data_IF_985071250888
#
_entry.id   IF_985071250888
#
_cell.length_a   1.000
_cell.length_b   1.000
_cell.length_c   1.000
_cell.angle_alpha   90.00
_cell.angle_beta   90.00
_cell.angle_gamma   90.00
#
_symmetry.space_group_name_H-M   'P 1'
#
loop_
_entity.id
_entity.type
_entity.pdbx_description
1 polymer ?
#
# COMPACT_ATOMS: atom_id res chain seq x y z
N UNK A 1 -42.37 66.33 6.39
CA UNK A 1 -41.16 67.24 4.87
C UNK A 1 -40.82 65.82 5.05
N UNK A 2 -41.16 64.91 4.74
CA UNK A 2 -42.01 64.14 3.57
C UNK A 2 -40.86 64.24 2.52
N UNK A 3 -40.77 62.95 1.83
CA UNK A 3 -40.37 62.99 0.28
C UNK A 3 -39.26 62.10 0.18
N UNK A 4 -38.93 60.96 -0.07
CA UNK A 4 -38.93 60.05 -0.90
C UNK A 4 -38.33 58.44 -1.11
N UNK A 5 -39.01 57.73 -1.49
CA UNK A 5 -38.40 56.64 -1.45
C UNK A 5 -38.34 56.28 -3.14
N UNK A 6 -36.62 56.34 -3.64
CA UNK A 6 -36.59 55.27 -5.52
C UNK A 6 -36.12 54.47 -5.18
N UNK A 7 -37.47 53.38 -5.55
CA UNK A 7 -37.60 52.14 -6.06
C UNK A 7 -37.10 52.05 -7.34
N UNK A 8 -36.02 51.12 -7.84
CA UNK A 8 -35.42 50.71 -9.15
C UNK A 8 -36.03 49.41 -9.30
N UNK A 9 -36.86 48.82 -10.10
CA UNK A 9 -37.19 47.49 -10.38
C UNK A 9 -37.06 47.25 -12.08
N UNK A 10 -36.34 46.82 -12.29
CA UNK A 10 -36.45 46.23 -14.26
C UNK A 10 -35.08 45.43 -14.01
N UNK A 11 -34.80 43.88 -14.73
CA UNK A 11 -36.27 43.16 -15.05
C UNK A 11 -35.64 41.92 -14.78
N UNK A 12 -36.74 41.19 -15.30
CA UNK A 12 -36.51 39.61 -15.70
C UNK A 12 -36.07 39.07 -17.23
N UNK A 13 -35.01 38.45 -17.44
CA UNK A 13 -34.93 37.40 -18.39
C UNK A 13 -34.69 36.10 -18.28
N UNK A 14 -36.08 35.27 -18.02
CA UNK A 14 -35.75 34.08 -18.14
C UNK A 14 -35.37 33.32 -19.95
N UNK A 15 -34.62 32.45 -19.72
CA UNK A 15 -33.47 32.00 -20.41
C UNK A 15 -33.08 30.64 -20.68
N UNK A 16 -33.92 29.48 -20.78
CA UNK A 16 -33.33 27.97 -21.05
C UNK A 16 -34.16 27.67 -22.20
N UNK A 17 -33.61 26.21 -22.23
CA UNK A 17 -32.53 26.29 -23.34
C UNK A 17 -32.87 25.39 -24.71
N UNK A 18 -32.20 25.23 -25.96
CA UNK A 18 -32.78 24.36 -26.70
C UNK A 18 -32.12 22.90 -26.77
N UNK A 19 -33.02 22.26 -27.22
CA UNK A 19 -33.24 21.08 -27.84
C UNK A 19 -31.58 20.48 -28.00
N UNK A 20 -30.97 19.26 -27.68
CA UNK A 20 -30.46 18.43 -28.56
C UNK A 20 -30.44 16.85 -28.53
N UNK A 21 -30.74 16.76 -29.92
CA UNK A 21 -31.69 15.42 -30.19
C UNK A 21 -30.37 14.28 -29.65
N UNK A 22 -31.44 13.33 -29.44
CA UNK A 22 -30.64 11.90 -28.85
C UNK A 22 -30.09 11.23 -30.38
N UNK A 23 -29.23 10.97 -30.37
CA UNK A 23 -29.18 9.33 -31.53
C UNK A 23 -29.20 7.59 -30.76
N UNK A 24 -30.24 7.34 -30.27
CA UNK A 24 -30.40 5.66 -29.92
C UNK A 24 -29.20 4.92 -30.51
N UNK A 25 -28.50 4.53 -29.35
CA UNK A 25 -28.02 2.92 -30.36
C UNK A 25 -28.66 1.82 -30.07
N UNK A 26 -29.39 1.23 -30.73
CA UNK A 26 -29.79 -0.21 -31.40
C UNK A 26 -29.46 -1.26 -30.43
N UNK A 27 -29.65 -2.11 -29.50
CA UNK A 27 -29.15 -3.18 -28.81
C UNK A 27 -29.25 -4.08 -30.20
N UNK A 28 -28.09 -5.34 -30.41
CA UNK A 28 -27.92 -6.25 -31.09
C UNK A 28 -28.12 -7.36 -30.72
N UNK A 29 -29.25 -8.17 -31.02
CA UNK A 29 -30.29 -9.21 -30.41
C UNK A 29 -29.46 -10.28 -31.16
N UNK A 30 -28.88 -11.46 -30.59
CA UNK A 30 -28.28 -12.81 -31.74
C UNK A 30 -29.92 -13.57 -31.64
N UNK A 31 -29.88 -13.91 -32.35
CA UNK A 31 -31.01 -14.91 -32.25
C UNK A 31 -30.83 -16.44 -32.24
N UNK A 32 -31.21 -16.86 -31.59
CA UNK A 32 -31.05 -19.13 -31.18
C UNK A 32 -31.66 -19.39 -32.34
N UNK A 33 -31.22 -20.03 -33.23
CA UNK A 33 -32.25 -21.11 -34.30
C UNK A 33 -31.32 -22.51 -34.51
N UNK A 34 -32.60 -23.23 -33.72
CA UNK A 34 -32.66 -24.87 -33.70
C UNK A 34 -32.32 -25.28 -34.87
N UNK A 35 -31.51 -26.52 -34.58
CA UNK A 35 -32.22 -27.75 -35.30
C UNK A 35 -31.78 -27.73 -36.97
N UNK A 36 -30.84 -28.69 -37.44
CA UNK A 36 -30.54 -29.40 -38.92
C UNK A 36 -29.76 -30.94 -38.46
N UNK A 37 -30.65 -31.77 -37.84
CA UNK A 37 -30.17 -33.30 -38.09
C UNK A 37 -29.85 -33.64 -39.59
N UNK A 38 -28.81 -34.11 -40.40
CA UNK A 38 -28.79 -35.45 -41.06
C UNK A 38 -27.11 -36.09 -41.54
N UNK A 39 -26.48 -36.75 -41.20
CA UNK A 39 -25.58 -37.87 -41.64
C UNK A 39 -24.90 -37.33 -43.02
N UNK A 40 -23.67 -37.64 -42.57
CA UNK A 40 -22.82 -38.32 -43.62
C UNK A 40 -21.41 -38.77 -42.80
N UNK A 41 -20.91 -40.36 -42.90
CA UNK A 41 -20.31 -40.96 -42.74
C UNK A 41 -18.91 -41.20 -43.62
N UNK A 42 -17.81 -40.72 -43.24
CA UNK A 42 -16.74 -41.24 -43.48
C UNK A 42 -15.76 -41.06 -42.74
N UNK A 43 -14.61 -41.99 -42.48
CA UNK A 43 -13.41 -42.44 -41.21
C UNK A 43 -12.13 -41.48 -40.83
N UNK A 44 -11.98 -41.48 -39.47
CA UNK A 44 -11.04 -41.56 -39.03
C UNK A 44 -9.48 -41.85 -39.62
N UNK A 45 -8.42 -41.11 -39.38
CA UNK A 45 -7.00 -42.22 -39.47
C UNK A 45 -6.27 -41.39 -38.07
N UNK A 46 -5.87 -42.67 -37.44
CA UNK A 46 -5.72 -42.89 -36.13
C UNK A 46 -4.23 -42.11 -35.84
N UNK A 47 -3.65 -41.60 -34.91
CA UNK A 47 -2.53 -41.50 -34.52
C UNK A 47 -1.53 -42.02 -33.76
N UNK A 48 -1.28 -42.88 -34.01
CA UNK A 48 -0.21 -44.21 -33.46
C UNK A 48 0.53 -43.66 -32.34
N UNK A 49 0.05 -44.38 -31.73
CA UNK A 49 0.35 -44.72 -29.85
C UNK A 49 1.95 -45.25 -29.78
N UNK A 50 2.98 -44.96 -29.63
CA UNK A 50 4.70 -45.67 -29.60
C UNK A 50 4.62 -46.24 -28.21
N UNK A 51 4.47 -47.54 -28.14
CA UNK A 51 4.69 -48.43 -27.05
C UNK A 51 6.21 -49.09 -26.52
N UNK A 52 7.04 -48.54 -25.01
CA UNK A 52 7.93 -48.84 -24.72
C UNK A 52 7.73 -48.85 -23.52
N UNK A 53 7.84 -50.64 -23.09
CA UNK A 53 8.75 -51.44 -22.07
C UNK A 53 8.33 -51.35 -20.62
N UNK A 54 7.69 -52.43 -20.24
CA UNK A 54 7.42 -52.42 -18.70
C UNK A 54 8.75 -52.85 -17.79
N UNK A 55 8.68 -51.96 -16.90
CA UNK A 55 10.15 -52.30 -15.79
C UNK A 55 9.38 -52.53 -14.60
N UNK A 56 10.05 -54.03 -14.43
CA UNK A 56 9.52 -54.66 -13.05
C UNK A 56 10.07 -54.16 -11.80
N UNK A 57 9.41 -54.57 -10.82
CA UNK A 57 10.01 -54.04 -9.54
C UNK A 57 10.65 -55.06 -8.60
N UNK A 58 12.22 -53.85 -8.86
CA UNK A 58 13.21 -54.52 -7.64
C UNK A 58 13.26 -53.80 -6.49
N UNK A 59 12.93 -54.64 -5.85
CA UNK A 59 12.96 -54.62 -4.31
C UNK A 59 14.26 -53.29 -3.46
N UNK A 60 14.13 -53.09 -2.38
CA UNK A 60 14.89 -51.89 -1.73
C UNK A 60 15.94 -52.28 -1.34
N UNK A 61 17.49 -52.39 -1.97
CA UNK A 61 18.74 -53.04 -0.80
C UNK A 61 18.89 -51.22 -0.50
N UNK A 62 19.01 -52.07 1.24
CA UNK A 62 19.38 -50.86 2.00
C UNK A 62 21.28 -51.12 1.94
N UNK A 63 21.43 -49.65 1.82
CA UNK A 63 23.04 -48.83 1.52
C UNK A 63 23.11 -48.33 3.32
N UNK A 64 23.85 -48.67 4.00
CA UNK A 64 24.58 -48.46 4.95
C UNK A 64 25.43 -47.12 4.34
N UNK A 65 24.71 -45.95 4.36
CA UNK A 65 25.64 -44.62 4.51
C UNK A 65 26.33 -44.48 5.61
N UNK A 66 27.34 -44.98 5.79
CA UNK A 66 28.86 -44.65 6.49
C UNK A 66 28.79 -43.02 7.56
N UNK A 67 27.81 -42.89 8.74
CA UNK A 67 28.13 -40.86 9.33
C UNK A 67 29.56 -41.11 8.98
N UNK A 68 30.04 -40.06 8.93
CA UNK A 68 31.10 -39.43 9.32
C UNK A 68 30.80 -38.06 10.27
N UNK A 69 31.62 -37.73 11.34
CA UNK A 69 31.09 -36.35 12.22
C UNK A 69 32.13 -35.53 11.48
N UNK A 70 31.60 -34.44 11.10
CA UNK A 70 32.72 -32.86 10.68
C UNK A 70 31.70 -31.92 11.64
N UNK A 71 32.65 -31.79 13.25
CA UNK A 71 32.07 -30.58 13.96
C UNK A 71 32.65 -29.82 12.89
N UNK A 72 31.98 -28.94 12.11
CA UNK A 72 32.43 -27.21 11.89
C UNK A 72 31.40 -26.22 12.63
N UNK A 73 31.84 -25.86 13.63
CA UNK A 73 30.59 -24.73 14.56
C UNK A 73 31.06 -23.78 13.57
N UNK A 74 30.19 -23.44 12.74
CA UNK A 74 29.62 -22.27 11.77
C UNK A 74 29.78 -20.87 12.94
N UNK A 75 30.52 -20.43 12.89
CA UNK A 75 30.60 -19.02 13.58
C UNK A 75 30.30 -17.87 12.03
N UNK A 76 28.78 -17.58 11.91
CA UNK A 76 28.12 -17.05 11.82
C UNK A 76 28.45 -15.56 12.20
N UNK A 77 29.52 -15.12 11.21
CA UNK A 77 29.84 -13.72 11.10
C UNK A 77 29.01 -13.55 10.28
N UNK A 78 28.09 -12.46 10.85
CA UNK A 78 27.36 -11.49 10.19
C UNK A 78 28.36 -10.57 9.17
N UNK A 79 28.71 -10.96 7.75
CA UNK A 79 29.00 -10.04 6.93
C UNK A 79 28.51 -9.03 7.20
N UNK A 80 28.78 -7.92 7.62
CA UNK A 80 28.47 -6.35 7.02
C UNK A 80 29.43 -6.15 5.85
N UNK A 81 28.57 -6.51 4.72
CA UNK A 81 28.51 -5.68 3.44
C UNK A 81 28.80 -4.57 3.55
N UNK A 82 29.56 -4.20 3.65
CA UNK A 82 30.67 -2.86 3.71
C UNK A 82 29.91 -2.53 1.97
N UNK A 83 28.78 -1.48 1.70
CA UNK A 83 28.54 -1.54 0.38
C UNK A 83 29.50 -0.76 -0.52
N UNK A 84 30.31 -0.55 -1.48
CA UNK A 84 31.41 -0.47 -1.72
C UNK A 84 30.24 0.95 -2.54
N UNK A 85 29.98 2.23 -1.44
CA UNK A 85 29.75 2.74 -2.32
C UNK A 85 30.40 4.00 -3.05
N UNK A 86 30.40 4.02 -4.25
CA UNK A 86 31.16 5.09 -5.26
C UNK A 86 31.44 5.93 -4.90
N UNK A 87 32.67 6.55 -5.05
CA UNK A 87 32.75 7.85 -4.84
C UNK A 87 32.35 9.42 -5.84
N UNK A 88 31.60 8.56 -6.74
CA UNK A 88 31.30 9.64 -8.13
C UNK A 88 29.41 9.56 -7.02
N UNK A 89 28.70 11.02 -7.23
CA UNK A 89 27.80 11.27 -6.40
C UNK A 89 27.13 12.20 -8.00
N UNK A 90 25.90 11.73 -7.91
CA UNK A 90 25.07 12.50 -8.89
C UNK A 90 25.08 14.12 -8.69
N UNK A 91 25.15 15.34 -9.11
CA UNK A 91 24.55 15.97 -9.10
C UNK A 91 22.70 16.46 -9.20
N UNK A 92 22.52 16.69 -8.48
CA UNK A 92 20.62 17.13 -8.59
C UNK A 92 19.48 15.40 -8.55
N UNK A 93 18.51 16.33 -8.48
CA UNK A 93 16.82 15.47 -8.48
C UNK A 93 17.24 13.92 -9.92
N UNK A 94 16.59 12.79 -9.11
CA UNK A 94 16.61 12.00 -10.02
C UNK A 94 15.53 12.13 -11.26
N UNK A 95 16.21 12.64 -12.43
CA UNK A 95 15.54 12.56 -13.56
C UNK A 95 15.65 11.28 -14.62
N UNK A 96 14.24 11.29 -15.32
CA UNK A 96 13.66 10.22 -15.96
C UNK A 96 13.77 10.10 -17.44
N UNK A 97 14.23 9.93 -18.18
CA UNK A 97 13.79 9.79 -19.66
C UNK A 97 12.22 9.09 -19.78
N UNK A 98 11.44 9.81 -20.53
CA UNK A 98 9.86 9.12 -20.53
C UNK A 98 9.97 8.97 -22.34
N UNK A 99 9.09 7.93 -22.81
CA UNK A 99 8.65 7.77 -24.58
C UNK A 99 7.85 8.78 -25.06
N UNK A 100 8.26 9.18 -26.22
CA UNK A 100 7.78 10.44 -27.03
C UNK A 100 8.73 11.52 -26.80
N UNK A 101 9.32 11.99 -25.46
CA UNK A 101 9.76 12.95 -25.34
C UNK A 101 11.18 13.01 -25.50
N UNK A 102 12.04 13.95 -26.37
CA UNK A 102 13.18 14.38 -26.63
C UNK A 102 13.70 14.70 -26.19
N UNK A 103 14.82 14.57 -24.77
CA UNK A 103 15.76 15.42 -23.63
C UNK A 103 17.29 14.90 -23.69
N UNK A 104 18.21 15.64 -24.68
CA UNK A 104 19.38 14.87 -24.73
C UNK A 104 20.39 15.36 -24.06
N UNK A 105 19.96 16.32 -22.43
CA UNK A 105 20.53 16.23 -21.43
C UNK A 105 20.24 15.01 -20.70
N UNK A 106 19.64 14.19 -21.04
CA UNK A 106 19.35 12.97 -20.19
C UNK A 106 20.72 11.98 -20.13
N UNK A 107 21.22 12.06 -21.48
CA UNK A 107 22.43 11.24 -21.92
C UNK A 107 23.68 11.81 -21.17
N UNK A 108 23.34 12.57 -20.60
CA UNK A 108 24.30 12.94 -19.81
C UNK A 108 24.26 13.20 -17.98
N UNK A 109 25.60 13.00 -17.31
CA UNK A 109 25.02 13.48 -16.00
C UNK A 109 26.13 14.23 -15.31
N UNK A 110 26.16 15.20 -14.13
CA UNK A 110 27.33 15.51 -13.89
C UNK A 110 27.18 14.81 -12.87
N UNK A 111 28.52 14.83 -11.74
CA UNK A 111 28.74 13.98 -10.81
C UNK A 111 30.23 14.75 -9.83
N UNK A 112 29.89 14.67 -8.11
CA UNK A 112 31.00 15.13 -7.45
C UNK A 112 31.94 13.81 -7.57
N UNK A 113 32.77 13.52 -7.66
CA UNK A 113 34.12 12.97 -6.91
C UNK A 113 34.33 13.39 -5.80
N UNK A 114 33.54 13.23 -4.50
CA UNK A 114 33.93 12.82 -3.16
C UNK A 114 35.35 12.96 -3.21
N UNK A 115 35.84 11.66 -3.58
CA UNK A 115 37.82 11.79 -2.97
C UNK A 115 38.78 12.67 -3.66
N UNK A 116 38.33 13.85 -4.61
CA UNK A 116 38.71 14.67 -5.57
C UNK A 116 38.12 16.09 -5.18
N UNK A 117 36.93 15.53 -4.68
CA UNK A 117 36.57 17.66 -4.84
C UNK A 117 36.04 17.84 -6.43
N UNK A 118 35.89 17.32 -7.05
CA UNK A 118 36.32 17.40 -8.84
C UNK A 118 34.97 17.09 -9.54
N UNK A 119 34.07 18.16 -10.09
CA UNK A 119 32.94 17.55 -11.07
C UNK A 119 33.44 16.84 -12.43
N UNK A 120 32.90 15.82 -12.68
CA UNK A 120 32.96 15.01 -13.52
C UNK A 120 31.68 14.55 -14.51
N UNK A 121 32.05 14.47 -15.53
CA UNK A 121 31.05 14.63 -16.67
C UNK A 121 30.65 13.14 -17.13
N UNK A 122 29.69 11.94 -16.79
CA UNK A 122 29.59 10.79 -17.61
C UNK A 122 28.58 10.84 -18.76
N UNK A 123 28.91 10.15 -19.68
CA UNK A 123 28.31 10.38 -20.47
C UNK A 123 27.40 8.79 -20.78
N UNK A 124 26.27 8.76 -21.51
CA UNK A 124 25.59 7.48 -22.03
C UNK A 124 26.19 6.97 -22.98
N UNK A 125 26.93 5.62 -23.25
CA UNK A 125 27.39 4.92 -24.32
C UNK A 125 27.10 3.89 -24.89
N UNK A 126 26.25 3.19 -23.83
CA UNK A 126 25.24 2.27 -24.80
C UNK A 126 24.70 1.96 -26.05
N UNK A 127 24.83 3.15 -26.52
CA UNK A 127 23.95 3.33 -28.22
C UNK A 127 24.63 4.80 -28.43
N UNK A 128 25.07 5.28 -29.54
CA UNK A 128 25.54 6.24 -30.36
C UNK A 128 24.42 7.40 -30.33
N UNK A 129 24.42 8.43 -30.09
CA UNK A 129 23.64 9.55 -29.79
C UNK A 129 22.55 9.50 -31.03
N UNK A 130 23.27 9.93 -31.80
CA UNK A 130 22.30 9.85 -33.58
C UNK A 130 21.27 8.97 -33.70
N UNK A 131 21.64 7.40 -33.38
CA UNK A 131 21.11 6.17 -33.73
C UNK A 131 19.68 6.38 -32.04
N UNK A 132 19.39 7.27 -31.54
CA UNK A 132 19.03 7.41 -30.30
C UNK A 132 16.96 7.45 -30.47
N UNK A 133 16.29 6.79 -31.29
CA UNK A 133 14.86 6.94 -31.22
C UNK A 133 14.28 7.16 -29.41
N UNK A 134 13.84 8.16 -29.43
CA UNK A 134 13.32 8.58 -28.28
C UNK A 134 11.73 7.98 -28.34
N UNK A 135 11.05 7.55 -29.10
CA UNK A 135 9.69 6.69 -29.40
C UNK A 135 9.86 5.60 -29.18
N UNK A 136 11.06 5.10 -29.02
CA UNK A 136 11.62 3.53 -28.91
C UNK A 136 11.43 3.24 -27.33
N UNK A 137 10.40 2.25 -26.96
CA UNK A 137 10.58 1.97 -25.55
C UNK A 137 12.27 1.31 -25.41
N UNK A 138 12.57 0.62 -25.49
CA UNK A 138 13.96 0.23 -25.62
C UNK A 138 14.90 1.18 -25.33
N UNK A 139 15.46 1.81 -26.38
CA UNK A 139 16.11 2.73 -26.22
C UNK A 139 15.88 3.94 -24.51
N UNK A 140 14.86 4.07 -24.38
CA UNK A 140 14.21 4.74 -22.88
C UNK A 140 14.57 3.96 -21.84
N UNK A 141 14.43 2.64 -22.31
CA UNK A 141 14.79 1.66 -20.85
C UNK A 141 16.56 1.78 -20.77
N UNK A 142 17.17 1.71 -21.81
CA UNK A 142 18.22 1.39 -21.83
C UNK A 142 18.73 3.25 -21.44
N UNK A 143 18.82 3.82 -21.49
CA UNK A 143 18.83 5.39 -21.00
C UNK A 143 18.70 5.26 -19.45
N UNK A 144 17.11 5.07 -19.09
CA UNK A 144 16.61 4.98 -17.84
C UNK A 144 17.83 3.98 -16.72
N UNK A 145 18.09 2.59 -16.85
CA UNK A 145 19.00 1.90 -16.55
C UNK A 145 20.14 2.23 -16.37
N UNK A 146 21.07 2.71 -17.27
CA UNK A 146 22.26 3.85 -16.92
C UNK A 146 22.17 4.69 -15.98
N UNK A 147 21.05 5.27 -15.59
CA UNK A 147 21.22 6.40 -15.23
C UNK A 147 20.72 6.10 -13.90
N UNK A 148 19.70 5.08 -13.38
CA UNK A 148 19.40 4.78 -12.56
C UNK A 148 21.01 3.46 -11.71
N UNK A 149 21.97 3.21 -12.24
CA UNK A 149 23.11 2.31 -12.16
C UNK A 149 23.86 3.26 -11.81
N UNK A 150 24.11 4.31 -12.11
CA UNK A 150 25.02 5.78 -11.38
C UNK A 150 23.95 5.55 -10.01
N UNK A 151 23.45 6.34 -9.74
CA UNK A 151 22.31 6.86 -8.45
C UNK A 151 22.36 5.61 -7.88
N UNK A 152 22.06 3.81 -8.31
CA UNK A 152 22.57 2.88 -7.46
C UNK A 152 23.80 2.79 -6.60
N UNK A 153 25.12 2.51 -7.81
CA UNK A 153 26.35 3.08 -6.91
C UNK A 153 26.30 4.14 -6.02
N UNK A 154 26.01 4.82 -6.27
CA UNK A 154 26.28 6.61 -5.65
C UNK A 154 25.29 5.89 -4.33
N UNK A 155 24.69 4.97 -3.60
CA UNK A 155 23.77 4.78 -2.80
C UNK A 155 22.23 5.40 -3.02
N UNK A 156 21.72 6.35 -4.15
CA UNK A 156 21.05 7.21 -4.32
C UNK A 156 19.77 6.26 -4.82
N UNK A 157 19.18 5.91 -3.63
CA UNK A 157 17.78 4.72 -4.22
C UNK A 157 16.98 5.52 -4.95
N UNK A 158 16.75 5.08 -6.04
CA UNK A 158 15.14 5.44 -6.61
C UNK A 158 13.93 5.29 -5.74
N UNK A 159 13.88 4.41 -4.82
CA UNK A 159 12.58 5.00 -3.56
C UNK A 159 13.18 4.57 -2.44
N UNK A 160 13.08 5.13 -1.35
CA UNK A 160 13.68 5.36 0.42
C UNK A 160 12.48 3.85 0.24
N UNK A 161 12.87 2.54 0.42
CA UNK A 161 11.79 1.40 1.22
C UNK A 161 11.69 1.58 2.80
N UNK A 162 10.43 2.95 2.61
CA UNK A 162 10.07 3.01 4.32
C UNK A 162 9.49 1.46 5.16
N UNK A 163 10.82 1.72 5.92
CA UNK A 163 10.99 0.19 6.85
C UNK A 163 9.23 0.40 7.29
N UNK A 164 8.64 -0.99 7.58
CA UNK A 164 7.51 -0.91 8.14
C UNK A 164 7.29 -0.87 10.30
N UNK A 165 6.81 0.11 10.59
CA UNK A 165 6.97 -0.07 11.66
C UNK A 165 6.45 -0.89 12.93
N UNK A 166 6.38 -1.00 13.87
CA UNK A 166 5.21 -1.77 14.77
C UNK A 166 3.72 -1.51 15.16
N UNK A 167 3.93 -0.31 14.78
CA UNK A 167 2.83 0.01 15.14
C UNK A 167 1.53 -0.12 13.80
N UNK A 168 2.17 -0.04 12.35
CA UNK A 168 1.99 -0.14 11.02
C UNK A 168 1.92 -1.50 11.21
N UNK A 169 2.24 -2.47 11.69
CA UNK A 169 2.08 -3.81 11.50
C UNK A 169 0.77 -4.09 12.66
N UNK A 170 0.31 -3.60 13.47
CA UNK A 170 -0.74 -3.47 14.60
C UNK A 170 -2.14 -3.37 13.76
N UNK A 171 -1.61 -2.05 13.43
CA UNK A 171 -3.07 -2.05 12.52
C UNK A 171 -3.67 -2.87 11.53
N UNK A 172 -2.84 -3.55 10.61
CA UNK A 172 -3.27 -4.79 10.00
C UNK A 172 -3.93 -5.83 10.64
N UNK A 173 -3.44 -5.96 11.70
CA UNK A 173 -3.83 -6.91 12.59
C UNK A 173 -5.13 -6.20 12.94
N UNK A 174 -5.73 -5.54 13.27
CA UNK A 174 -6.46 -4.69 14.25
C UNK A 174 -7.82 -4.46 12.82
N UNK A 175 -7.20 -4.29 11.46
CA UNK A 175 -8.16 -4.38 10.51
C UNK A 175 -8.44 -5.38 10.66
N UNK A 176 -8.05 -6.82 10.25
CA UNK A 176 -8.48 -7.95 10.06
C UNK A 176 -9.62 -8.21 11.34
N UNK A 177 -9.13 -8.31 12.42
CA UNK A 177 -10.08 -8.62 13.38
C UNK A 177 -11.22 -7.48 13.32
N UNK A 178 -11.17 -6.23 13.55
CA UNK A 178 -12.92 -5.51 13.46
C UNK A 178 -13.44 -5.95 12.14
N UNK A 179 -12.78 -6.21 11.01
CA UNK A 179 -13.61 -7.07 9.64
C UNK A 179 -14.11 -8.21 10.02
N UNK A 180 -13.36 -9.05 10.72
CA UNK A 180 -14.23 -10.46 10.99
C UNK A 180 -14.82 -10.18 12.34
N UNK A 181 -15.49 -9.36 13.40
CA UNK A 181 -16.03 -9.26 14.13
C UNK A 181 -17.24 -8.53 13.71
N UNK A 182 -16.86 -7.28 12.45
CA UNK A 182 -18.21 -6.68 12.03
C UNK A 182 -19.01 -7.80 10.70
N UNK A 183 -17.81 -8.63 10.41
CA UNK A 183 -19.11 -9.71 9.45
C UNK A 183 -19.54 -10.77 10.03
N UNK A 184 -19.40 -11.22 11.24
CA UNK A 184 -20.17 -12.20 12.51
C UNK A 184 -21.24 -11.39 12.54
N UNK A 185 -21.47 -9.83 12.65
CA UNK A 185 -22.32 -9.01 12.81
C UNK A 185 -22.87 -9.09 11.71
N UNK A 186 -23.01 -8.59 11.06
CA UNK A 186 -24.04 -8.47 9.95
C UNK A 186 -22.82 -9.12 8.53
N UNK A 187 -23.88 -9.13 7.16
CA UNK A 187 -23.27 -9.52 5.81
C UNK A 187 -22.72 -8.30 5.58
N UNK A 188 -20.82 -8.37 4.91
CA UNK A 188 -20.53 -7.12 4.75
C UNK A 188 -19.57 -7.87 3.08
N UNK A 189 -19.54 -6.97 2.20
CA UNK A 189 -18.12 -6.84 1.06
C UNK A 189 -16.90 -6.54 1.53
N UNK A 190 -15.96 -7.48 0.99
CA UNK A 190 -14.58 -7.02 1.31
C UNK A 190 -14.37 -5.58 0.29
N UNK A 191 -13.67 -4.60 0.93
CA UNK A 191 -13.48 -3.70 0.20
C UNK A 191 -12.42 -4.03 -0.88
N UNK A 192 -12.14 -2.92 -1.98
CA UNK A 192 -10.94 -2.85 -2.57
C UNK A 192 -9.80 -1.88 -2.02
N UNK A 193 -8.57 -3.00 -2.27
CA UNK A 193 -6.99 -2.29 -1.30
C UNK A 193 -7.16 -1.02 -1.41
N UNK A 194 -7.05 -0.08 -2.69
CA UNK A 194 -6.95 1.54 -2.32
C UNK A 194 -8.12 1.91 -1.55
N UNK A 195 -9.17 1.35 -0.35
CA UNK A 195 -9.90 1.95 0.13
C UNK A 195 -8.95 1.22 1.58
N UNK A 196 -8.99 0.29 1.98
CA UNK A 196 -8.04 0.19 2.68
C UNK A 196 -6.69 0.83 3.13
N UNK A 197 -5.53 1.27 1.88
CA UNK A 197 -5.36 1.89 1.90
C UNK A 197 -4.91 3.29 1.89
N UNK A 198 -6.45 4.56 1.97
CA UNK A 198 -7.25 5.38 2.18
C UNK A 198 -7.67 5.50 3.79
N UNK A 199 -7.84 4.85 4.46
CA UNK A 199 -8.07 4.42 6.02
C UNK A 199 -6.38 4.51 6.71
N UNK A 200 -5.40 3.45 6.17
CA UNK A 200 -4.06 3.72 6.12
C UNK A 200 -4.02 4.74 6.61
N UNK A 201 -3.66 4.98 5.24
CA UNK A 201 -2.87 7.15 5.40
C UNK A 201 -3.38 8.11 6.16
N UNK A 202 -5.02 7.55 6.46
CA UNK A 202 -5.75 8.61 7.32
C UNK A 202 -5.22 8.52 8.60
N UNK A 203 -4.88 7.41 8.96
CA UNK A 203 -4.44 6.83 10.51
C UNK A 203 -2.64 7.73 10.13
N UNK A 204 -1.60 6.65 9.58
CA UNK A 204 -0.63 7.29 9.68
C UNK A 204 -0.23 8.30 8.91
N UNK A 205 -0.08 8.99 8.02
CA UNK A 205 -0.08 10.09 7.13
C UNK A 205 0.48 11.23 8.06
N UNK A 206 1.70 12.02 7.63
CA UNK A 206 1.78 13.39 8.37
C UNK A 206 2.26 12.90 9.69
N UNK A 207 1.95 11.86 10.60
CA UNK A 207 2.09 11.51 11.90
C UNK A 207 3.81 11.13 11.94
N UNK A 208 4.11 11.44 13.23
CA UNK A 208 5.09 10.79 13.85
C UNK A 208 5.24 9.70 14.87
N UNK A 209 5.69 8.47 14.02
CA UNK A 209 5.56 7.32 14.85
C UNK A 209 7.18 6.73 15.65
N UNK A 210 7.09 5.66 16.39
CA UNK A 210 8.20 5.51 17.25
C UNK A 210 8.90 4.43 16.69
N UNK A 211 10.31 4.62 15.91
CA UNK A 211 10.86 3.03 15.73
C UNK A 211 11.02 2.21 16.94
N UNK A 212 11.63 1.23 16.43
CA UNK A 212 11.76 -0.01 17.61
C UNK A 212 12.40 -0.18 18.66
N UNK A 213 13.41 1.22 18.65
CA UNK A 213 14.54 1.45 19.49
C UNK A 213 13.22 2.44 20.39
N UNK A 214 12.18 3.05 20.57
CA UNK A 214 11.35 3.99 20.50
C UNK A 214 11.95 5.61 20.29
N UNK A 215 12.53 5.19 19.23
CA UNK A 215 12.57 7.20 18.79
C UNK A 215 11.53 7.46 17.71
N UNK A 216 11.97 8.86 18.10
CA UNK A 216 10.95 9.24 17.15
C UNK A 216 11.48 9.15 15.44
N UNK A 217 10.54 8.95 14.60
CA UNK A 217 11.02 9.38 13.04
C UNK A 217 10.46 10.54 12.49
N UNK A 218 11.00 10.11 11.15
CA UNK A 218 10.23 11.61 10.62
C UNK A 218 8.95 11.73 10.39
N UNK A 219 8.24 12.78 10.22
CA UNK A 219 6.36 12.33 9.46
C UNK A 219 5.79 11.28 8.52
N UNK A 220 5.39 10.61 8.70
CA UNK A 220 5.30 9.71 7.78
C UNK A 220 4.83 9.94 6.67
N UNK A 221 5.30 10.03 5.42
CA UNK A 221 4.65 10.41 4.13
C UNK A 221 3.86 8.90 4.19
N UNK A 222 2.94 9.32 3.03
CA UNK A 222 2.18 8.60 2.51
C UNK A 222 1.90 7.13 1.96
N UNK A 223 1.77 6.12 1.80
CA UNK A 223 2.08 4.51 1.16
C UNK A 223 1.66 4.74 0.17
N UNK A 224 2.41 4.18 -0.84
CA UNK A 224 2.16 3.80 -1.91
C UNK A 224 0.80 2.36 -2.42
N UNK A 225 0.25 2.75 -3.60
CA UNK A 225 -0.36 0.98 -3.24
C UNK A 225 0.11 -0.21 -3.66
N UNK A 226 1.31 0.13 -4.42
CA UNK A 226 2.06 -1.45 -4.27
C UNK A 226 2.83 -1.68 -3.67
N UNK A 227 3.66 -0.99 -2.50
CA UNK A 227 4.53 -1.42 -1.28
C UNK A 227 3.46 -1.85 -0.57
N UNK A 228 2.21 -0.78 -0.15
CA UNK A 228 0.93 -1.30 0.64
C UNK A 228 0.27 -2.36 0.36
N UNK A 229 -0.40 -2.98 -0.91
CA UNK A 229 -0.45 -4.42 -1.68
C UNK A 229 0.67 -5.24 -1.37
N UNK A 230 1.58 -5.32 -1.33
CA UNK A 230 2.51 -5.70 -0.88
C UNK A 230 2.94 -6.51 0.13
N UNK A 231 2.46 -5.48 1.43
CA UNK A 231 3.04 -5.84 2.51
C UNK A 231 1.66 -6.47 2.82
N UNK A 232 0.09 -5.98 2.61
CA UNK A 232 -1.07 -6.61 3.23
C UNK A 232 -1.72 -7.84 2.66
N UNK A 233 -0.70 -7.92 1.79
CA UNK A 233 -0.91 -9.54 1.01
C UNK A 233 -0.14 -11.07 1.33
N UNK A 234 0.58 -10.30 2.93
CA UNK A 234 1.84 -11.28 3.50
C UNK A 234 1.43 -11.17 4.76
N UNK A 235 0.67 -9.89 5.46
CA UNK A 235 0.31 -9.51 6.89
C UNK A 235 -0.96 -10.44 7.47
N UNK A 236 -0.82 -11.11 8.12
CA UNK A 236 -1.70 -12.18 9.03
C UNK A 236 -2.45 -13.09 7.42
N UNK A 237 -1.59 -13.95 7.60
CA UNK A 237 -2.27 -14.96 6.72
C UNK A 237 -3.59 -15.61 7.05
N UNK A 238 -3.60 -16.01 8.18
CA UNK A 238 -4.69 -17.16 9.18
C UNK A 238 -5.74 -15.97 9.13
N UNK A 239 -5.90 -15.19 9.67
CA UNK A 239 -6.82 -13.69 9.52
C UNK A 239 -7.22 -13.56 8.57
N UNK A 240 -6.53 -13.45 7.69
CA UNK A 240 -7.26 -13.32 6.21
C UNK A 240 -8.25 -14.59 5.78
N UNK A 241 -7.82 -15.59 5.87
CA UNK A 241 -8.59 -16.93 5.97
C UNK A 241 -9.60 -17.37 6.23
N UNK A 242 -9.55 -16.82 7.84
CA UNK A 242 -10.78 -16.21 8.31
C UNK A 242 -11.71 -15.60 7.83
N UNK A 243 -11.23 -14.44 8.26
CA UNK A 243 -11.95 -13.62 7.22
C UNK A 243 -12.84 -13.85 5.95
N UNK A 244 -12.56 -14.39 5.29
CA UNK A 244 -12.71 -14.92 3.88
C UNK A 244 -13.86 -15.81 4.21
N UNK A 245 -13.62 -17.03 5.09
CA UNK A 245 -14.61 -18.24 5.45
C UNK A 245 -15.76 -17.00 6.27
N UNK A 246 -15.61 -16.08 6.86
CA UNK A 246 -16.81 -15.39 7.76
C UNK A 246 -17.59 -14.38 6.47
N UNK A 247 -16.70 -14.35 5.55
CA UNK A 247 -17.73 -13.40 4.75
C UNK A 247 -18.14 -14.52 3.02
N UNK A 248 -17.95 -15.43 3.20
CA UNK A 248 -18.17 -16.12 2.06
C UNK A 248 -19.71 -16.73 2.24
N UNK A 249 -20.40 -16.61 1.02
CA UNK A 249 -21.90 -16.28 0.84
C UNK A 249 -22.81 -15.59 1.62
N UNK A 250 -21.97 -14.41 2.38
CA UNK A 250 -22.69 -13.16 2.47
C UNK A 250 -23.01 -11.94 1.59
N UNK A 251 -23.46 -11.32 1.99
CA UNK A 251 -23.93 -10.04 0.97
C UNK A 251 -23.51 -9.13 1.91
N UNK A 252 -23.59 -7.35 1.35
CA UNK A 252 -23.80 -6.53 2.09
C UNK A 252 -22.76 -5.19 1.24
N UNK A 253 -22.47 -4.17 2.38
CA UNK A 253 -21.90 -2.91 1.99
C UNK A 253 -20.23 -3.48 2.08
N UNK A 254 -19.62 -2.59 1.45
CA UNK A 254 -18.24 -2.56 1.47
C UNK A 254 -17.66 -1.77 2.85
N UNK A 255 -17.04 -3.04 4.24
CA UNK A 255 -16.69 -2.02 5.14
C UNK A 255 -15.35 -2.06 5.25
N UNK A 256 -15.01 -0.87 5.54
CA UNK A 256 -13.68 -0.40 6.18
C UNK A 256 -13.52 0.69 7.37
N UNK A 257 -13.10 -0.12 8.61
CA UNK A 257 -13.08 -0.08 9.78
C UNK A 257 -12.28 1.52 9.94
N UNK A 258 -12.72 2.49 10.52
CA UNK A 258 -11.99 3.39 11.24
C UNK A 258 -11.28 3.45 12.36
N UNK A 259 -9.52 2.97 12.25
CA UNK A 259 -8.81 2.62 13.10
C UNK A 259 -8.11 3.66 13.77
N UNK A 260 -8.07 4.47 15.11
CA UNK A 260 -7.41 5.35 15.68
C UNK A 260 -6.36 4.73 16.41
N UNK A 261 -5.36 5.57 16.90
CA UNK A 261 -4.43 5.02 17.94
C UNK A 261 -4.92 4.72 19.03
N UNK A 262 -5.67 4.87 19.54
CA UNK A 262 -6.32 4.44 20.79
C UNK A 262 -6.59 3.34 20.60
N UNK A 263 -7.58 2.58 19.59
CA UNK A 263 -7.85 1.80 19.80
C UNK A 263 -6.53 0.81 19.93
N UNK A 264 -5.65 1.00 18.99
CA UNK A 264 -4.45 0.50 18.61
C UNK A 264 -3.56 0.02 19.77
N UNK A 265 -3.71 1.14 20.79
CA UNK A 265 -2.99 0.92 22.08
C UNK A 265 -3.83 0.11 23.39
N UNK A 266 -5.05 0.31 22.90
CA UNK A 266 -5.80 -0.65 23.93
C UNK A 266 -5.75 -2.18 23.72
N UNK A 267 -5.61 -2.43 22.00
CA UNK A 267 -5.58 -3.68 20.85
C UNK A 267 -4.03 -3.99 21.87
N UNK A 268 -2.92 -3.10 21.30
CA UNK A 268 -1.61 -3.77 21.95
C UNK A 268 -1.63 -4.02 23.52
N UNK A 269 -1.83 -3.32 24.24
CA UNK A 269 -1.98 -3.70 26.10
C UNK A 269 -3.02 -4.69 25.97
N UNK A 270 -3.86 -5.39 25.42
CA UNK A 270 -4.59 -6.78 25.57
C UNK A 270 -3.97 -7.89 25.19
N UNK A 271 -3.44 -7.72 23.79
CA UNK A 271 -2.22 -8.64 23.33
C UNK A 271 -1.30 -8.76 24.32
N UNK A 272 -0.76 -8.37 24.96
CA UNK A 272 0.34 -8.23 25.85
C UNK A 272 -0.27 -9.03 27.47
N UNK A 273 -1.34 -8.76 27.59
CA UNK A 273 -2.35 -9.29 28.95
C UNK A 273 -2.55 -11.02 28.32
N UNK A 274 -3.13 -11.17 27.02
CA UNK A 274 -3.06 -12.39 26.27
C UNK A 274 -1.70 -13.57 26.47
N UNK A 275 -1.14 -12.64 26.05
CA UNK A 275 0.03 -13.50 25.87
C UNK A 275 0.74 -13.62 27.63
N UNK A 276 0.57 -12.82 28.62
CA UNK A 276 0.64 -13.29 29.89
C UNK A 276 -0.51 -14.12 30.46
N UNK A 277 -1.45 -14.08 30.03
CA UNK A 277 -2.29 -15.69 30.13
C UNK A 277 -1.72 -17.01 29.52
N UNK A 278 -0.81 -16.77 28.72
CA UNK A 278 -0.08 -17.92 28.03
C UNK A 278 -0.74 -18.53 26.95
N UNK A 279 -1.26 -17.45 26.03
CA UNK A 279 -2.42 -17.34 24.75
C UNK A 279 -1.65 -17.03 23.65
N UNK A 280 -0.33 -17.27 23.48
CA UNK A 280 0.63 -17.17 22.31
C UNK A 280 0.29 -17.38 20.66
N UNK A 281 -0.67 -17.46 20.17
CA UNK A 281 -1.08 -17.77 18.88
C UNK A 281 -2.46 -17.46 18.89
N UNK A 282 -3.08 -16.51 17.93
CA UNK A 282 -4.79 -16.57 17.28
C UNK A 282 -4.92 -17.28 16.48
N UNK A 283 -3.82 -18.49 16.16
CA UNK A 283 -3.96 -19.32 14.54
C UNK A 283 -5.05 -20.70 14.94
N UNK A 284 -6.14 -20.79 15.26
CA UNK A 284 -7.09 -21.88 15.33
C UNK A 284 -8.31 -22.36 15.68
N UNK A 285 -9.25 -21.19 15.58
CA UNK A 285 -10.62 -21.52 16.49
C UNK A 285 -10.51 -21.48 17.78
N UNK A 286 -10.08 -20.98 18.47
CA UNK A 286 -9.69 -20.46 19.73
C UNK A 286 -10.95 -20.81 20.22
N UNK A 287 -11.24 -21.52 21.31
CA UNK A 287 -12.41 -21.65 22.18
C UNK A 287 -12.47 -20.48 23.24
N UNK A 288 -12.14 -19.49 23.44
CA UNK A 288 -12.40 -18.13 23.69
C UNK A 288 -12.65 -16.94 22.99
N UNK A 289 -13.58 -17.42 21.71
CA UNK A 289 -14.45 -16.79 20.77
C UNK A 289 -15.09 -15.59 21.32
N UNK A 290 -15.87 -16.31 22.94
CA UNK A 290 -16.27 -15.25 23.48
C UNK A 290 -16.35 -14.19 24.06
N UNK A 291 -14.36 -14.11 24.72
CA UNK A 291 -13.80 -13.22 25.40
C UNK A 291 -13.27 -12.19 23.61
N UNK A 292 -12.98 -12.25 22.72
CA UNK A 292 -12.65 -11.57 21.71
C UNK A 292 -13.84 -10.97 21.58
N UNK A 293 -15.14 -11.27 21.21
CA UNK A 293 -16.26 -11.01 21.18
C UNK A 293 -16.75 -9.87 22.21
N UNK A 294 -16.61 -10.13 23.64
CA UNK A 294 -17.00 -9.18 24.60
C UNK A 294 -15.69 -8.03 24.55
N UNK A 295 -14.67 -8.44 24.59
CA UNK A 295 -13.82 -7.29 24.57
C UNK A 295 -13.47 -6.50 23.39
N UNK A 296 -14.22 -6.79 22.00
CA UNK A 296 -14.39 -5.97 20.77
C UNK A 296 -15.19 -4.78 21.01
N UNK A 297 -16.18 -5.37 22.09
CA UNK A 297 -17.28 -4.19 22.74
C UNK A 297 -17.01 -3.15 23.36
N UNK A 298 -15.60 -3.17 24.04
CA UNK A 298 -15.35 -2.21 24.65
C UNK A 298 -14.48 -1.58 24.18
N UNK A 299 -13.90 -1.62 22.71
CA UNK A 299 -13.45 -0.51 21.79
C UNK A 299 -13.98 0.85 21.93
N UNK A 300 -13.77 1.88 21.72
CA UNK A 300 -14.18 3.40 21.84
C UNK A 300 -14.38 3.05 20.36
N UNK A 301 -15.83 4.07 19.79
CA UNK A 301 -16.29 3.95 18.99
C UNK A 301 -15.49 5.18 18.10
N UNK A 302 -15.14 5.09 16.62
CA UNK A 302 -14.87 5.86 16.63
C UNK A 302 -15.31 7.61 16.28
N UNK A 303 -16.79 7.67 16.82
CA UNK A 303 -17.54 8.97 17.13
C UNK A 303 -17.08 9.15 18.54
N UNK A 304 -16.88 8.78 19.66
CA UNK A 304 -16.16 9.02 20.67
C UNK A 304 -15.15 9.47 20.65
N UNK A 305 -14.14 9.13 19.67
CA UNK A 305 -13.05 9.83 19.79
C UNK A 305 -13.39 11.42 19.04
N UNK A 306 -13.55 12.09 17.82
CA UNK A 306 -14.53 12.73 17.20
C UNK A 306 -14.85 13.92 18.42
N UNK A 307 -15.03 13.68 19.85
CA UNK A 307 -15.86 14.57 20.57
C UNK A 307 -14.78 14.67 21.91
N UNK A 308 -13.57 14.34 21.51
CA UNK A 308 -12.00 14.14 22.59
C UNK A 308 -11.88 14.99 21.90
N UNK A 309 -11.40 15.36 20.83
CA UNK A 309 -10.97 16.16 19.98
C UNK A 309 -10.97 17.54 20.81
N UNK A 310 -10.71 18.48 21.73
CA UNK A 310 -10.97 19.38 21.91
C UNK A 310 -9.97 19.94 21.05
N UNK A 311 -10.18 21.18 20.24
CA UNK A 311 -10.04 22.06 19.06
C UNK A 311 -8.39 22.27 20.01
N UNK A 312 -7.60 22.25 19.22
CA UNK A 312 -5.98 22.22 19.82
C UNK A 312 -6.28 24.12 19.74
N UNK A 313 -5.67 24.61 21.09
CA UNK A 313 -6.06 26.04 21.26
C UNK A 313 -5.54 26.71 20.52
N UNK A 314 -6.18 27.60 19.66
CA UNK A 314 -5.49 28.09 18.77
C UNK A 314 -5.04 29.68 19.10
N UNK A 315 -3.84 30.05 18.16
CA UNK A 315 -3.05 30.93 18.41
C UNK A 315 -4.10 32.28 18.88
N UNK A 316 -4.92 31.97 18.59
CA UNK A 316 -6.07 33.47 18.86
C UNK A 316 -6.47 33.04 20.41
N UNK A 317 -7.26 31.71 20.90
CA UNK A 317 -7.36 31.22 21.91
C UNK A 317 -6.15 31.33 23.09
N UNK A 318 -4.68 31.15 23.02
CA UNK A 318 -3.38 31.57 23.64
C UNK A 318 -3.47 33.24 23.63
N UNK A 319 -3.95 33.84 22.68
CA UNK A 319 -3.83 35.25 22.46
C UNK A 319 -4.94 36.13 23.57
N UNK A 320 -6.04 35.62 23.21
CA UNK A 320 -7.28 35.89 24.61
C UNK A 320 -6.97 35.76 25.75
N UNK A 321 -6.78 34.58 26.06
CA UNK A 321 -6.30 34.18 27.49
C UNK A 321 -4.97 34.54 28.17
N UNK A 322 -3.68 35.70 27.53
CA UNK A 322 -3.28 36.17 27.82
C UNK A 322 -3.55 37.83 27.94
N UNK A 323 -4.49 38.18 27.50
CA UNK A 323 -5.14 39.39 27.28
C UNK A 323 -6.34 39.60 28.63
N UNK A 324 -6.91 38.10 29.04
CA UNK A 324 -7.63 38.67 29.94
C UNK A 324 -6.64 37.86 31.35
N UNK A 325 -5.45 37.41 31.48
CA UNK A 325 -4.76 37.54 32.42
C UNK A 325 -3.88 39.16 32.73
N UNK A 326 -4.31 40.00 31.56
CA UNK A 326 -3.32 41.39 32.49
C UNK A 326 -4.36 42.28 32.05
N UNK A 327 -6.12 42.06 31.76
CA UNK A 327 -6.76 42.43 32.06
C UNK A 327 -7.50 42.56 33.50
N UNK A 328 -7.19 41.52 34.30
CA UNK A 328 -7.44 41.21 35.58
C UNK A 328 -6.32 41.72 36.47
N UNK A 329 -5.21 41.97 36.22
CA UNK A 329 -3.99 42.60 36.83
C UNK A 329 -4.59 43.87 36.84
N UNK A 330 -4.95 44.80 36.57
CA UNK A 330 -5.49 46.12 36.47
C UNK A 330 -5.97 46.75 37.52
N UNK A 331 -7.17 46.18 38.19
CA UNK A 331 -8.02 46.34 38.89
C UNK A 331 -7.59 45.97 41.02
N UNK A 332 -6.13 45.84 40.89
CA UNK A 332 -5.92 45.79 42.15
C UNK A 332 -4.95 47.04 42.74
N UNK A 333 -4.98 48.38 41.61
CA UNK A 333 -4.34 49.09 42.42
C UNK A 333 -4.63 50.43 42.80
#
# INVERSE_FOLDING_TARGET
MSFEHKHSATGSVLLSPPDSTIPTRIAAKRPASEDRSEDSHSPTPTKRVKPSAPSFPTAPRISHRRLKPSEQLTMSTVSASSRNISTLMPRGGRKTAKVGQKDESLLRMLCDDISTSEVRELHFRNLPHSTIDWHNVEHINKINNWRNQIYGRAGMKSRAVSMWLPDEELWFELYYQLSIAESRARGILLPKTSNVLAAFNQTFASRILQDHQERDTEPRGERHLNAFTSKFNRMCPDLRVRLQQCVFGKFGDAFVPTITFEMMQVYKRMKEEMQLRGTVSESGYCEDLEEWRDLFSHLPDAKDVEMRVEPLPTEEDSAAAALLCMATHSVSS
#
